data_IF_422502625206
#
_entry.id   IF_422502625206
#
_cell.length_a   1.000
_cell.length_b   1.000
_cell.length_c   1.000
_cell.angle_alpha   90.00
_cell.angle_beta   90.00
_cell.angle_gamma   90.00
#
_symmetry.space_group_name_H-M   'P 1'
#
loop_
_entity.id
_entity.type
_entity.pdbx_description
1 polymer ?
#
# COMPACT_ATOMS: atom_id res chain seq x y z
N UNK A 1 -14.17 -21.36 14.94
CA UNK A 1 -14.74 -21.47 13.71
C UNK A 1 -14.58 -20.55 13.00
N UNK A 2 -14.34 -21.21 11.39
CA UNK A 2 -13.92 -20.39 10.58
C UNK A 2 -13.91 -20.80 9.35
N UNK A 3 -14.64 -19.40 8.51
CA UNK A 3 -14.92 -20.17 7.17
C UNK A 3 -13.95 -20.86 6.40
N UNK A 4 -12.56 -21.29 6.41
CA UNK A 4 -11.48 -21.85 5.78
C UNK A 4 -12.04 -23.13 5.82
N UNK A 5 -12.46 -23.57 6.92
CA UNK A 5 -13.44 -24.66 6.55
C UNK A 5 -14.22 -25.26 5.76
N UNK A 6 -15.07 -24.37 5.14
CA UNK A 6 -16.38 -24.31 4.68
C UNK A 6 -15.89 -24.35 3.30
N UNK A 7 -16.53 -25.84 2.59
CA UNK A 7 -16.11 -26.01 0.65
C UNK A 7 -17.13 -25.29 0.02
N UNK A 8 -17.12 -25.07 -1.17
CA UNK A 8 -17.65 -24.60 -2.06
C UNK A 8 -18.65 -25.95 -2.38
N UNK A 9 -18.94 -26.91 -2.11
CA UNK A 9 -19.38 -27.81 -2.61
C UNK A 9 -20.26 -28.15 -1.55
N UNK A 10 -21.94 -28.12 -1.47
CA UNK A 10 -22.26 -28.13 -0.59
C UNK A 10 -22.08 -29.61 0.32
N UNK A 11 -22.44 -30.70 -0.43
CA UNK A 11 -22.35 -31.69 0.43
C UNK A 11 -21.26 -32.21 1.02
N UNK A 12 -20.10 -31.26 0.96
CA UNK A 12 -18.84 -31.47 1.81
C UNK A 12 -19.19 -30.76 3.04
N UNK A 13 -20.07 -30.10 3.52
CA UNK A 13 -20.20 -29.09 4.62
C UNK A 13 -20.77 -29.80 5.23
N UNK A 14 -21.63 -31.05 5.90
CA UNK A 14 -22.28 -31.70 6.56
C UNK A 14 -21.78 -31.74 7.56
N UNK A 15 -20.37 -31.78 7.71
CA UNK A 15 -19.45 -32.37 9.13
C UNK A 15 -18.15 -31.15 9.00
N UNK A 16 -18.27 -30.69 8.17
CA UNK A 16 -16.55 -29.29 8.02
C UNK A 16 -16.37 -28.93 8.93
N UNK A 17 -17.76 -28.23 9.62
CA UNK A 17 -17.24 -27.45 11.19
C UNK A 17 -17.96 -28.35 12.53
N UNK A 18 -17.44 -28.34 13.21
CA UNK A 18 -18.44 -29.09 14.54
C UNK A 18 -19.27 -28.05 15.14
N UNK A 19 -19.05 -27.00 14.81
CA UNK A 19 -19.93 -25.77 15.56
C UNK A 19 -20.80 -25.40 14.81
N UNK A 20 -20.98 -25.84 13.22
CA UNK A 20 -21.87 -25.77 11.80
C UNK A 20 -21.86 -27.04 11.70
N UNK A 21 -23.08 -28.33 12.19
CA UNK A 21 -22.56 -29.25 11.89
C UNK A 21 -24.58 -29.27 11.51
N UNK A 22 -24.60 -29.78 9.97
CA UNK A 22 -25.81 -29.79 9.68
C UNK A 22 -25.78 -30.84 8.65
N UNK A 23 -25.72 -32.66 9.22
CA UNK A 23 -25.51 -34.01 8.58
C UNK A 23 -27.41 -34.02 8.32
N UNK A 24 -27.55 -34.99 7.59
CA UNK A 24 -28.69 -35.38 7.22
C UNK A 24 -29.16 -36.31 8.22
N UNK A 25 -31.17 -36.08 8.31
CA UNK A 25 -31.48 -36.21 9.70
C UNK A 25 -31.33 -35.62 10.88
N UNK A 26 -30.92 -34.46 10.83
CA UNK A 26 -30.35 -33.15 12.35
C UNK A 26 -31.98 -33.36 12.65
N UNK A 27 -31.72 -33.14 14.29
CA UNK A 27 -33.01 -33.07 14.99
C UNK A 27 -33.37 -31.44 14.65
N UNK A 28 -34.69 -31.25 14.74
CA UNK A 28 -34.75 -29.68 14.82
C UNK A 28 -34.31 -28.70 15.63
N UNK A 29 -34.24 -29.26 17.03
CA UNK A 29 -33.57 -28.31 17.92
C UNK A 29 -32.14 -28.12 17.71
N UNK A 30 -31.45 -29.21 17.08
CA UNK A 30 -30.30 -28.23 16.66
C UNK A 30 -29.84 -27.75 15.18
N UNK A 31 -31.04 -27.56 14.47
CA UNK A 31 -31.25 -26.33 13.42
C UNK A 31 -30.51 -25.25 13.92
N UNK A 32 -31.61 -24.39 14.72
CA UNK A 32 -31.52 -23.57 14.68
C UNK A 32 -29.99 -22.80 15.73
N UNK A 33 -29.76 -23.77 16.34
CA UNK A 33 -28.13 -23.76 17.20
C UNK A 33 -27.01 -23.19 15.95
N UNK A 34 -26.94 -24.15 14.70
CA UNK A 34 -26.15 -24.40 14.01
C UNK A 34 -26.19 -23.17 12.76
N UNK A 35 -27.91 -22.46 12.93
CA UNK A 35 -28.11 -21.81 12.04
C UNK A 35 -27.25 -20.17 12.67
N UNK A 36 -27.49 -20.06 14.33
CA UNK A 36 -26.66 -18.98 14.98
C UNK A 36 -25.29 -19.01 14.70
N UNK A 37 -24.57 -20.64 14.82
CA UNK A 37 -23.49 -20.37 14.86
C UNK A 37 -23.12 -19.97 13.36
N UNK A 38 -23.45 -20.15 12.54
CA UNK A 38 -22.80 -19.46 11.08
C UNK A 38 -23.12 -18.34 10.99
N UNK A 39 -24.28 -17.61 11.49
CA UNK A 39 -24.73 -16.49 11.47
C UNK A 39 -23.46 -15.75 12.21
N UNK A 40 -23.18 -16.69 13.45
CA UNK A 40 -21.71 -15.89 14.08
C UNK A 40 -20.04 -15.79 13.34
N UNK A 41 -20.01 -17.23 12.56
CA UNK A 41 -18.94 -16.87 11.78
C UNK A 41 -18.94 -16.34 10.66
N UNK A 42 -19.96 -15.59 9.78
CA UNK A 42 -20.08 -14.74 9.09
C UNK A 42 -20.22 -13.27 9.40
N UNK A 43 -20.54 -12.96 10.82
CA UNK A 43 -19.93 -12.00 11.67
C UNK A 43 -18.50 -11.48 12.05
N UNK A 44 -17.84 -12.68 12.01
CA UNK A 44 -16.22 -12.62 12.47
C UNK A 44 -15.79 -12.03 11.32
N UNK A 45 -16.18 -13.18 9.91
CA UNK A 45 -15.29 -12.49 8.56
C UNK A 45 -15.48 -11.49 8.34
N UNK A 46 -17.14 -10.93 8.72
CA UNK A 46 -17.34 -8.99 7.82
C UNK A 46 -16.07 -8.53 9.25
N UNK A 47 -16.03 -8.62 10.45
CA UNK A 47 -15.12 -8.07 11.37
C UNK A 47 -13.52 -7.92 10.96
N UNK A 48 -13.45 -9.31 10.47
CA UNK A 48 -11.68 -9.57 9.70
C UNK A 48 -11.73 -8.80 8.96
N UNK A 49 -12.46 -8.38 7.69
CA UNK A 49 -12.62 -7.95 6.49
C UNK A 49 -13.21 -6.50 6.81
N UNK A 50 -13.89 -5.60 7.84
CA UNK A 50 -13.56 -4.27 7.97
C UNK A 50 -12.78 -3.30 8.75
N UNK A 51 -11.52 -3.85 9.20
CA UNK A 51 -10.89 -2.74 9.46
C UNK A 51 -10.52 -2.50 11.02
N UNK A 52 -11.62 -2.96 11.34
CA UNK A 52 -11.41 -2.81 13.16
C UNK A 52 -11.07 -3.79 14.22
N UNK A 53 -9.85 -4.57 13.40
CA UNK A 53 -8.77 -5.07 14.07
C UNK A 53 -7.75 -4.21 13.94
N UNK A 54 -7.31 -3.58 15.51
CA UNK A 54 -6.11 -3.03 15.42
C UNK A 54 -4.87 -3.75 15.31
N UNK A 55 -3.62 -3.86 14.66
CA UNK A 55 -2.39 -4.31 14.90
C UNK A 55 -2.07 -3.90 16.26
N UNK A 56 -0.92 -4.87 16.54
CA UNK A 56 -0.20 -4.38 17.58
C UNK A 56 1.58 -4.98 17.31
N UNK A 57 2.46 -4.59 18.60
CA UNK A 57 3.46 -4.58 18.20
C UNK A 57 4.18 -3.84 18.58
N UNK A 58 4.93 -4.61 17.13
CA UNK A 58 6.36 -3.08 16.75
C UNK A 58 6.36 -2.76 15.58
N UNK A 59 6.64 -1.33 14.87
CA UNK A 59 6.65 -0.67 13.36
C UNK A 59 7.34 -1.80 12.57
N UNK A 60 8.28 -2.69 13.22
CA UNK A 60 8.73 -3.86 12.19
C UNK A 60 8.12 -5.26 12.50
N UNK A 61 7.57 -5.54 13.45
CA UNK A 61 7.21 -6.72 13.98
C UNK A 61 5.60 -6.88 14.35
N UNK A 62 4.48 -6.10 13.40
CA UNK A 62 3.08 -6.05 13.87
C UNK A 62 2.51 -7.64 13.95
N UNK A 63 1.37 -7.96 15.09
CA UNK A 63 0.82 -9.13 15.58
C UNK A 63 -0.76 -8.51 15.26
N UNK A 64 -1.51 -9.66 15.22
CA UNK A 64 -2.90 -9.51 15.35
C UNK A 64 -3.54 -10.29 15.34
N UNK A 65 -5.33 -10.60 15.74
CA UNK A 65 -5.85 -11.83 16.16
C UNK A 65 -7.44 -11.49 15.85
N UNK A 66 -7.33 -12.69 14.64
CA UNK A 66 -8.39 -12.54 13.95
C UNK A 66 -10.22 -12.68 14.82
N UNK A 67 -10.89 -12.64 15.03
CA UNK A 67 -12.40 -13.13 15.48
C UNK A 67 -12.75 -14.62 14.62
N UNK A 68 -12.17 -14.52 13.35
CA UNK A 68 -12.18 -15.84 12.65
C UNK A 68 -11.60 -17.04 13.69
N UNK A 69 -10.13 -17.28 14.29
CA UNK A 69 -9.18 -17.23 14.82
C UNK A 69 -8.75 -18.47 13.86
N UNK A 70 -7.89 -17.88 12.73
CA UNK A 70 -7.21 -18.64 11.35
C UNK A 70 -6.35 -19.38 12.04
N UNK A 71 -5.93 -20.95 11.85
CA UNK A 71 -5.55 -22.54 11.75
C UNK A 71 -4.28 -22.62 11.00
N UNK A 72 -4.56 -22.01 9.93
CA UNK A 72 -3.25 -22.26 8.93
C UNK A 72 -3.42 -20.79 8.41
N UNK A 73 -2.17 -20.79 7.63
CA UNK A 73 -1.93 -19.77 6.35
C UNK A 73 -2.12 -20.42 4.99
N UNK A 74 -3.61 -20.35 4.46
CA UNK A 74 -4.10 -20.49 3.14
C UNK A 74 -3.86 -19.47 2.17
N UNK A 75 -3.35 -19.82 1.09
CA UNK A 75 -3.46 -18.62 -0.18
C UNK A 75 -4.95 -17.90 -0.35
N UNK A 76 -4.47 -16.48 -0.40
CA UNK A 76 -6.03 -15.71 -0.52
C UNK A 76 -6.19 -15.98 0.71
N UNK A 77 -6.07 -15.99 2.27
CA UNK A 77 -6.61 -15.94 3.34
C UNK A 77 -6.15 -14.15 3.59
N UNK A 78 -7.25 -13.70 3.96
CA UNK A 78 -6.86 -11.99 4.03
C UNK A 78 -7.85 -11.58 5.15
N UNK A 79 -7.01 -10.49 5.63
CA UNK A 79 -7.41 -9.39 6.92
C UNK A 79 -7.28 -8.23 6.96
N UNK A 80 -8.00 -7.50 7.55
CA UNK A 80 -8.19 -5.73 7.37
C UNK A 80 -7.65 -5.45 8.45
N UNK A 81 -6.41 -4.15 8.39
CA UNK A 81 -6.05 -4.06 10.05
C UNK A 81 -5.96 -2.67 10.19
N UNK A 82 -6.24 -1.97 11.24
CA UNK A 82 -5.82 -0.53 11.59
C UNK A 82 -4.59 -0.85 12.26
N UNK A 83 -3.87 -0.22 11.50
CA UNK A 83 -2.48 -0.01 12.02
C UNK A 83 -2.09 0.66 12.97
N UNK A 84 -1.55 0.17 14.34
CA UNK A 84 -1.37 0.81 15.41
C UNK A 84 0.43 1.78 15.30
N UNK A 85 0.73 1.45 14.60
CA UNK A 85 2.17 2.27 14.56
C UNK A 85 2.68 2.12 12.49
N UNK A 86 3.03 3.66 12.30
CA UNK A 86 3.65 4.02 11.26
C UNK A 86 5.06 2.61 10.74
N UNK A 87 4.90 1.80 9.73
CA UNK A 87 6.38 0.84 9.85
C UNK A 87 7.12 1.41 9.46
N UNK A 88 8.19 1.16 10.12
CA UNK A 88 10.00 0.88 9.98
C UNK A 88 10.10 -0.16 8.66
N UNK A 89 11.70 -0.21 7.97
CA UNK A 89 11.99 -1.57 6.95
C UNK A 89 11.81 -2.58 7.48
N UNK A 90 11.46 -3.47 5.83
CA UNK A 90 11.32 -4.60 6.27
C UNK A 90 9.73 -5.60 7.21
N UNK A 91 8.39 -4.81 7.35
CA UNK A 91 7.91 -5.16 8.46
C UNK A 91 7.46 -6.30 8.37
N UNK A 92 6.78 -7.46 9.16
CA UNK A 92 6.21 -8.62 9.09
C UNK A 92 4.84 -8.48 9.77
N UNK A 93 3.86 -9.48 9.54
CA UNK A 93 2.61 -9.42 10.17
C UNK A 93 2.40 -10.77 10.49
N UNK A 94 2.19 -11.26 11.82
CA UNK A 94 1.89 -12.33 12.56
C UNK A 94 0.22 -12.14 12.78
N UNK A 95 -0.13 -12.75 12.13
CA UNK A 95 -1.88 -13.32 12.96
C UNK A 95 -2.13 -14.73 13.59
N UNK A 96 -2.49 -14.64 14.36
CA UNK A 96 -3.22 -15.62 15.50
C UNK A 96 -2.23 -16.60 15.29
N UNK A 97 -0.97 -15.85 16.05
CA UNK A 97 0.20 -16.58 16.36
C UNK A 97 1.01 -17.87 15.23
N UNK A 98 0.21 -17.47 14.04
CA UNK A 98 0.53 -18.72 12.91
C UNK A 98 2.37 -18.69 12.18
N UNK A 99 3.12 -17.78 13.05
CA UNK A 99 4.66 -17.39 12.61
C UNK A 99 4.52 -16.40 11.53
N UNK A 100 5.23 -15.13 12.00
CA UNK A 100 5.66 -13.90 11.34
C UNK A 100 5.76 -14.07 9.62
N UNK A 101 5.35 -12.87 9.09
CA UNK A 101 5.63 -13.47 7.48
C UNK A 101 6.28 -11.75 6.80
N UNK A 102 6.58 -12.11 6.37
CA UNK A 102 6.84 -10.61 5.36
C UNK A 102 5.87 -9.82 4.68
N UNK A 103 5.45 -8.41 5.30
CA UNK A 103 4.72 -7.55 4.63
C UNK A 103 5.37 -7.05 2.80
N UNK A 104 4.61 -7.57 1.99
CA UNK A 104 4.76 -6.88 0.70
C UNK A 104 3.88 -6.12 -0.15
N UNK A 105 4.27 -5.28 -0.79
CA UNK A 105 3.71 -4.76 -2.05
C UNK A 105 3.32 -5.81 -2.94
N UNK A 106 2.18 -5.21 -4.02
CA UNK A 106 1.57 -5.87 -5.08
C UNK A 106 2.75 -6.20 -5.75
N UNK A 107 3.94 -5.77 -6.19
CA UNK A 107 4.47 -6.05 -7.04
C UNK A 107 5.89 -7.25 -6.14
N UNK A 108 5.18 -7.98 -5.26
CA UNK A 108 6.31 -8.91 -4.28
C UNK A 108 7.51 -8.54 -4.02
N UNK A 109 7.47 -6.76 -3.63
CA UNK A 109 8.74 -6.65 -3.14
C UNK A 109 8.47 -6.18 -1.48
N UNK A 110 9.24 -5.99 -0.65
CA UNK A 110 9.24 -5.54 0.88
C UNK A 110 8.64 -3.97 0.55
N UNK A 111 7.85 -3.69 1.11
CA UNK A 111 7.43 -2.12 1.24
C UNK A 111 8.39 -1.35 2.16
N UNK A 112 8.48 -0.29 1.60
CA UNK A 112 9.43 0.88 2.38
C UNK A 112 9.09 1.23 3.67
N UNK A 113 10.06 1.83 4.52
CA UNK A 113 9.86 2.35 6.19
C UNK A 113 8.46 3.44 5.64
N UNK A 114 7.38 3.78 6.40
CA UNK A 114 6.76 4.68 6.35
C UNK A 114 5.09 4.20 5.03
N UNK A 115 4.94 3.46 4.70
CA UNK A 115 3.76 3.29 3.85
C UNK A 115 2.80 2.76 4.43
N UNK A 116 2.72 2.04 5.48
CA UNK A 116 1.84 2.04 6.35
C UNK A 116 1.55 2.82 7.20
N UNK A 117 0.68 3.88 7.61
CA UNK A 117 0.84 5.25 8.30
C UNK A 117 -0.21 4.66 10.00
N UNK A 118 0.21 5.24 11.10
CA UNK A 118 -0.79 4.56 12.07
C UNK A 118 -2.22 4.92 11.76
N UNK A 119 -3.01 4.30 12.14
CA UNK A 119 -4.27 4.42 12.10
C UNK A 119 -4.84 4.19 10.77
N UNK A 120 -3.91 4.29 9.94
CA UNK A 120 -4.36 3.96 8.28
C UNK A 120 -5.28 2.25 8.56
N UNK A 121 -5.85 1.83 7.45
CA UNK A 121 -6.87 0.86 7.07
C UNK A 121 -6.23 0.32 5.73
N UNK A 122 -5.53 -1.26 6.32
CA UNK A 122 -5.02 -1.90 4.82
C UNK A 122 -5.73 -3.53 5.02
N UNK A 123 -5.62 -4.13 3.80
CA UNK A 123 -6.37 -5.29 3.34
C UNK A 123 -4.62 -5.70 3.19
N UNK A 124 -4.47 -7.17 4.09
CA UNK A 124 -3.52 -7.99 3.97
C UNK A 124 -4.36 -9.49 3.29
N UNK A 125 -3.63 -9.97 2.54
CA UNK A 125 -3.78 -11.31 2.07
C UNK A 125 -2.44 -12.04 1.64
N UNK A 126 -2.70 -13.38 2.51
CA UNK A 126 -1.64 -14.27 2.43
C UNK A 126 -1.25 -15.00 1.26
N UNK A 127 0.03 -14.55 0.52
CA UNK A 127 0.35 -15.87 -0.37
C UNK A 127 1.40 -16.62 -0.68
N UNK A 128 0.56 -18.01 -0.53
CA UNK A 128 1.61 -19.36 -0.26
C UNK A 128 2.93 -18.98 -1.55
N UNK A 129 2.59 -18.91 -2.63
CA UNK A 129 3.60 -18.32 -3.30
C UNK A 129 4.76 -17.74 -3.38
N UNK A 130 4.56 -16.30 -2.64
CA UNK A 130 5.72 -15.46 -1.85
C UNK A 130 5.67 -15.41 -0.23
N UNK A 131 5.01 -16.38 0.18
CA UNK A 131 5.37 -16.68 1.36
C UNK A 131 5.28 -15.68 2.20
N UNK A 132 3.93 -14.92 1.99
CA UNK A 132 3.91 -13.48 2.35
C UNK A 132 2.52 -12.74 2.33
N UNK A 133 2.77 -12.27 3.31
CA UNK A 133 1.56 -10.72 3.54
C UNK A 133 1.36 -9.70 2.57
N UNK A 134 0.20 -10.02 1.26
CA UNK A 134 0.54 -8.90 0.58
C UNK A 134 -0.30 -7.79 0.54
N UNK A 135 -0.22 -6.41 0.89
CA UNK A 135 -0.79 -5.42 1.26
C UNK A 135 -1.30 -4.86 0.22
N UNK A 136 -2.87 -4.20 0.16
CA UNK A 136 -3.42 -3.92 -0.83
C UNK A 136 -3.89 -2.39 0.09
N UNK A 137 -3.99 -1.36 -0.96
CA UNK A 137 -4.61 0.14 -0.30
C UNK A 137 -3.75 1.25 -0.48
N UNK A 138 -2.45 0.69 -0.59
CA UNK A 138 -1.03 1.66 -0.77
C UNK A 138 -1.18 2.52 -1.70
N UNK A 139 -2.00 3.64 -1.49
CA UNK A 139 -1.97 4.82 -2.43
C UNK A 139 -0.69 5.32 -2.77
N UNK A 140 0.78 4.81 -3.18
CA UNK A 140 1.60 6.06 -3.15
C UNK A 140 1.59 6.78 -4.50
N UNK A 141 0.35 7.30 -4.26
CA UNK A 141 0.59 8.85 -5.14
C UNK A 141 1.60 9.95 -5.35
N UNK A 142 2.59 9.70 -4.24
CA UNK A 142 4.00 10.46 -5.00
C UNK A 142 4.79 9.46 -6.46
N UNK A 143 4.35 10.01 -7.44
CA UNK A 143 5.03 10.06 -8.57
C UNK A 143 6.62 10.41 -8.11
N UNK A 144 7.27 9.78 -7.80
CA UNK A 144 8.81 9.88 -6.96
C UNK A 144 9.74 10.15 -8.59
N UNK A 145 9.85 11.48 -8.75
CA UNK A 145 10.37 12.48 -9.66
C UNK A 145 11.82 11.83 -9.10
N UNK A 146 12.67 11.28 -9.86
CA UNK A 146 13.94 10.99 -10.09
C UNK A 146 14.75 12.56 -9.40
N UNK A 147 15.64 11.68 -8.47
CA UNK A 147 16.46 12.67 -7.70
C UNK A 147 17.49 13.19 -9.04
N UNK A 148 18.01 14.70 -9.09
CA UNK A 148 18.19 15.03 -10.09
C UNK A 148 17.30 15.55 -11.42
N UNK A 149 16.15 15.26 -11.60
CA UNK A 149 15.76 15.94 -12.62
C UNK A 149 15.18 17.31 -12.61
N UNK A 150 15.34 18.12 -13.96
CA UNK A 150 15.14 19.40 -13.74
C UNK A 150 14.13 19.87 -14.69
N UNK A 151 13.09 20.79 -13.71
CA UNK A 151 11.32 21.12 -14.53
C UNK A 151 11.98 22.91 -14.68
N UNK A 152 11.14 23.48 -15.52
CA UNK A 152 11.47 24.71 -15.74
C UNK A 152 9.53 25.02 -15.17
N UNK A 153 9.28 25.52 -14.60
CA UNK A 153 8.40 26.83 -13.65
C UNK A 153 8.37 27.84 -14.24
N UNK A 154 7.16 28.55 -14.24
CA UNK A 154 6.66 29.91 -14.19
C UNK A 154 6.43 30.87 -13.53
N UNK A 155 7.63 30.78 -12.23
CA UNK A 155 6.75 30.83 -10.91
C UNK A 155 7.89 32.04 -10.38
N UNK A 156 8.08 32.64 -9.19
CA UNK A 156 9.58 33.20 -8.81
C UNK A 156 10.05 32.32 -8.02
N UNK A 157 9.12 31.43 -7.06
CA UNK A 157 9.98 30.49 -5.83
C UNK A 157 9.97 29.25 -6.56
N UNK A 158 10.57 28.43 -6.34
CA UNK A 158 10.21 27.12 -6.28
C UNK A 158 9.25 26.21 -5.56
N UNK A 159 8.15 25.31 -5.93
CA UNK A 159 7.54 24.45 -5.78
C UNK A 159 7.70 23.75 -4.05
N UNK A 160 7.20 23.37 -3.53
CA UNK A 160 7.17 22.47 -2.24
C UNK A 160 7.66 21.39 -2.91
N UNK A 161 8.89 20.89 -2.40
CA UNK A 161 10.04 19.58 -2.65
C UNK A 161 10.73 20.02 -3.72
N UNK A 162 11.12 21.16 -4.50
CA UNK A 162 11.93 21.62 -5.47
C UNK A 162 12.88 22.46 -4.95
N UNK A 163 14.26 22.46 -5.19
CA UNK A 163 15.26 23.42 -5.29
C UNK A 163 15.27 24.61 -6.70
N UNK A 164 14.97 25.69 -6.14
CA UNK A 164 15.43 26.90 -7.43
C UNK A 164 17.25 26.17 -7.99
N UNK A 165 16.90 26.15 -8.77
CA UNK A 165 18.80 26.01 -10.02
C UNK A 165 18.70 27.70 -10.37
N UNK A 166 19.92 28.38 -9.52
CA UNK A 166 20.13 29.58 -10.24
C UNK A 166 21.43 29.54 -11.28
N UNK A 167 22.07 28.56 -11.48
CA UNK A 167 23.09 27.80 -12.38
C UNK A 167 23.09 28.55 -13.98
N UNK A 168 21.75 28.24 -14.13
CA UNK A 168 21.45 29.07 -15.60
C UNK A 168 20.42 30.51 -15.58
N UNK A 169 20.86 31.07 -14.44
CA UNK A 169 19.95 32.44 -14.88
C UNK A 169 20.61 33.15 -15.87
N UNK A 170 19.62 33.99 -16.53
CA UNK A 170 20.25 34.97 -17.83
C UNK A 170 20.61 33.90 -19.10
N UNK A 171 20.51 32.83 -19.19
CA UNK A 171 21.19 31.63 -19.91
C UNK A 171 19.93 30.94 -21.16
N UNK A 172 19.70 31.04 -22.12
CA UNK A 172 18.79 30.99 -23.29
C UNK A 172 18.79 29.13 -23.08
N UNK A 173 17.21 28.71 -22.75
CA UNK A 173 17.22 27.60 -23.03
C UNK A 173 17.66 26.56 -24.60
N UNK A 174 17.89 25.06 -24.63
CA UNK A 174 18.11 24.83 -25.80
C UNK A 174 17.83 23.36 -25.75
N UNK A 175 16.73 23.22 -26.34
CA UNK A 175 16.45 21.81 -26.86
C UNK A 175 17.27 20.56 -27.54
N UNK A 176 17.89 19.78 -27.18
CA UNK A 176 18.89 18.44 -27.42
C UNK A 176 18.54 17.29 -27.41
N UNK A 177 18.61 16.79 -28.64
CA UNK A 177 18.30 14.96 -28.60
C UNK A 177 19.13 13.93 -28.08
N UNK A 178 20.57 14.79 -27.69
CA UNK A 178 21.74 13.89 -26.75
C UNK A 178 21.77 14.37 -25.75
N UNK A 179 23.11 14.00 -25.12
CA UNK A 179 23.79 14.59 -24.02
C UNK A 179 23.25 15.64 -23.62
N UNK A 180 22.51 16.01 -22.31
CA UNK A 180 22.68 17.52 -22.26
C UNK A 180 23.55 17.78 -21.48
N UNK A 181 24.04 19.51 -21.84
CA UNK A 181 25.14 19.94 -21.20
C UNK A 181 24.95 21.25 -20.90
N UNK A 182 25.37 22.15 -19.92
CA UNK A 182 25.32 23.86 -20.13
C UNK A 182 26.51 24.23 -21.12
N UNK A 183 25.93 24.91 -21.99
CA UNK A 183 26.56 25.49 -23.14
C UNK A 183 26.74 26.91 -23.27
N UNK A 184 28.00 27.55 -23.85
CA UNK A 184 27.49 28.95 -23.93
C UNK A 184 28.93 29.66 -22.85
N UNK A 185 29.55 30.85 -22.98
CA UNK A 185 30.95 31.12 -22.34
C UNK A 185 30.25 32.76 -21.77
N UNK A 186 29.54 32.73 -22.79
CA UNK A 186 28.82 34.25 -22.83
C UNK A 186 27.48 34.21 -22.08
N UNK A 187 27.16 35.34 -21.21
CA UNK A 187 25.38 35.66 -20.56
C UNK A 187 24.89 36.41 -21.87
N UNK A 188 23.48 35.95 -21.95
CA UNK A 188 22.64 36.37 -23.00
C UNK A 188 22.54 38.10 -22.68
N UNK A 189 22.39 38.46 -22.02
CA UNK A 189 22.79 39.92 -21.42
C UNK A 189 23.45 40.71 -21.84
N UNK A 190 24.80 39.71 -22.08
CA UNK A 190 26.18 40.70 -22.55
C UNK A 190 26.22 40.50 -24.00
N UNK A 191 25.70 39.38 -25.01
CA UNK A 191 25.69 39.42 -26.34
C UNK A 191 24.54 40.59 -27.39
N UNK A 192 23.47 40.95 -26.24
CA UNK A 192 22.24 41.61 -26.60
C UNK A 192 22.68 43.19 -25.45
N UNK A 193 23.27 43.32 -25.67
CA UNK A 193 23.78 44.51 -24.87
C UNK A 193 22.68 45.70 -25.90
N UNK A 194 21.67 46.54 -24.80
CA UNK A 194 20.79 47.74 -24.78
C UNK A 194 21.63 48.79 -25.65
N UNK A 195 20.91 48.64 -27.35
CA UNK A 195 21.60 49.33 -28.31
C UNK A 195 20.55 50.68 -28.22
N UNK A 196 20.67 51.98 -28.18
CA UNK A 196 20.08 53.30 -28.37
C UNK A 196 19.87 53.20 -29.86
N UNK A 197 18.73 53.39 -30.46
CA UNK A 197 18.87 53.58 -31.83
C UNK A 197 19.27 54.89 -32.66
N UNK A 198 20.38 54.89 -32.87
CA UNK A 198 20.89 56.44 -33.34
C UNK A 198 20.48 56.31 -35.18
N UNK A 199 19.61 57.13 -35.32
CA UNK A 199 19.23 57.50 -36.74
C UNK A 199 18.26 58.98 -36.78
N UNK A 200 19.20 59.46 -37.57
CA UNK A 200 17.49 60.68 -37.75
C UNK A 200 16.48 60.29 -38.49
N UNK A 201 15.31 60.73 -37.68
CA UNK A 201 14.00 60.73 -38.66
C UNK A 201 14.08 61.55 -39.35
N UNK A 202 14.42 61.81 -40.68
CA UNK A 202 14.17 62.37 -42.05
C UNK A 202 12.60 62.79 -42.09
#
# INVERSE_FOLDING_TARGET
>A
MTLQLWSRTANSNSNADSTVNLPEGQAPGSLNDAARAMMAAIAKKRDDDSGVIASAGTSTAYTATSYEGFTSLTDGLSITLRMDETNGATPTLNVDSLGAKAIQGVSGTAIAAGKLLAGGIYKFTYSTSAVAWIVSGLFSETVEIASGTVMLFMQTAAPTGWTKSTTHNNKAIRIVSGTASSGGSTAFTSVFTSRTPSGTVG
#
